data_IF_846803050192
#
_entry.id   IF_846803050192
#
_cell.length_a   1.000
_cell.length_b   1.000
_cell.length_c   1.000
_cell.angle_alpha   90.00
_cell.angle_beta   90.00
_cell.angle_gamma   90.00
#
_symmetry.space_group_name_H-M   'P 1'
#
loop_
_entity.id
_entity.type
_entity.pdbx_description
1 polymer ?
#
# COMPACT_ATOMS: atom_id res chain seq x y z
N UNK A 1 -7.32 46.81 -33.46
CA UNK A 1 -6.26 45.54 -32.55
C UNK A 1 -6.41 47.07 -31.55
N UNK A 2 -7.23 46.85 -30.43
CA UNK A 2 -7.10 45.84 -28.82
C UNK A 2 -7.74 44.82 -27.91
N UNK A 3 -6.94 43.60 -27.63
CA UNK A 3 -6.77 43.08 -26.32
C UNK A 3 -8.20 43.16 -25.76
N UNK A 4 -8.33 41.66 -25.00
CA UNK A 4 -8.57 41.03 -23.54
C UNK A 4 -9.94 39.89 -24.00
N UNK A 5 -9.77 38.70 -24.60
CA UNK A 5 -11.03 37.70 -24.11
C UNK A 5 -10.83 37.46 -22.63
N UNK A 6 -11.92 38.26 -22.34
CA UNK A 6 -12.31 38.26 -20.57
C UNK A 6 -14.01 37.34 -20.68
N UNK A 7 -13.27 36.29 -19.91
CA UNK A 7 -15.31 35.87 -19.48
C UNK A 7 -15.21 34.45 -20.90
N UNK A 8 -14.66 33.03 -20.91
CA UNK A 8 -15.23 31.63 -21.14
C UNK A 8 -15.66 30.93 -19.38
N UNK A 9 -16.72 31.23 -19.06
CA UNK A 9 -17.21 30.62 -17.78
C UNK A 9 -18.42 30.46 -18.69
N UNK A 10 -18.06 29.01 -18.83
CA UNK A 10 -19.09 27.80 -18.89
C UNK A 10 -18.75 26.46 -19.16
N UNK A 11 -17.94 25.51 -18.94
CA UNK A 11 -18.19 24.14 -18.68
C UNK A 11 -18.03 23.14 -17.59
N UNK A 12 -18.68 22.67 -17.35
CA UNK A 12 -19.19 21.36 -16.61
C UNK A 12 -18.15 20.97 -15.71
N UNK A 13 -19.05 20.86 -14.45
CA UNK A 13 -18.95 20.50 -13.23
C UNK A 13 -19.82 19.05 -12.97
N UNK A 14 -20.01 18.20 -13.79
CA UNK A 14 -20.83 17.13 -13.75
C UNK A 14 -20.34 15.85 -13.59
N UNK A 15 -19.14 16.02 -12.38
CA UNK A 15 -18.26 14.31 -12.37
C UNK A 15 -18.89 13.78 -11.48
N UNK A 16 -19.67 12.70 -12.10
CA UNK A 16 -20.43 11.87 -11.57
C UNK A 16 -19.71 11.12 -10.58
N UNK A 17 -19.61 10.43 -9.51
CA UNK A 17 -18.75 9.83 -8.46
C UNK A 17 -18.74 8.24 -9.28
N UNK A 18 -17.70 8.46 -9.56
CA UNK A 18 -17.16 7.10 -9.92
C UNK A 18 -16.37 6.87 -8.15
N UNK A 19 -17.06 6.62 -7.69
CA UNK A 19 -16.37 5.58 -6.55
C UNK A 19 -15.47 4.32 -7.17
N UNK A 20 -14.36 4.14 -7.43
CA UNK A 20 -14.13 2.83 -7.31
C UNK A 20 -14.52 2.41 -6.62
N UNK A 21 -15.44 0.79 -6.81
CA UNK A 21 -15.64 -0.03 -5.60
C UNK A 21 -14.56 -0.18 -5.36
N UNK A 22 -13.97 -0.09 -3.94
CA UNK A 22 -13.27 -1.22 -3.16
C UNK A 22 -13.23 -2.69 -3.30
N UNK A 23 -12.70 -3.31 -4.47
CA UNK A 23 -12.09 -4.39 -4.53
C UNK A 23 -11.10 -4.22 -3.01
N UNK A 24 -11.94 -4.76 -1.92
CA UNK A 24 -11.27 -4.97 -1.05
C UNK A 24 -10.19 -6.07 -0.82
N UNK A 25 -9.36 -5.64 -2.38
CA UNK A 25 -7.68 -6.04 -2.42
C UNK A 25 -6.98 -6.70 -1.38
N UNK A 26 -7.17 -7.91 -1.00
CA UNK A 26 -6.20 -8.61 0.20
C UNK A 26 -4.80 -8.29 -0.03
N UNK A 27 -4.50 -7.85 1.20
CA UNK A 27 -2.83 -7.08 0.95
C UNK A 27 -1.67 -7.83 -0.06
N UNK A 28 -1.32 -6.94 -0.53
CA UNK A 28 -0.34 -6.83 -1.88
C UNK A 28 0.67 -7.79 -0.99
N UNK A 29 2.16 -8.02 -1.83
CA UNK A 29 3.61 -8.50 -1.22
C UNK A 29 3.89 -7.24 -0.89
N UNK A 30 3.84 -6.73 -1.90
CA UNK A 30 4.16 -4.95 -1.71
C UNK A 30 3.70 -4.04 -0.64
N UNK A 31 2.42 -3.86 -0.77
CA UNK A 31 1.65 -3.43 1.08
C UNK A 31 2.56 -4.21 2.60
N UNK A 32 2.23 -5.14 1.90
CA UNK A 32 3.05 -5.87 3.16
C UNK A 32 4.85 -5.39 3.30
N UNK A 33 5.10 -5.45 2.34
CA UNK A 33 6.76 -4.94 2.64
C UNK A 33 7.03 -3.71 3.41
N UNK A 34 5.54 -3.08 2.87
CA UNK A 34 5.67 -1.20 3.03
C UNK A 34 5.25 -1.55 4.72
N UNK A 35 4.57 -1.83 4.58
CA UNK A 35 4.14 -2.05 6.14
C UNK A 35 5.22 -2.74 7.27
N UNK A 36 5.59 -2.90 6.62
CA UNK A 36 7.18 -4.13 7.28
C UNK A 36 8.24 -3.05 8.06
N UNK A 37 8.31 -2.34 6.96
CA UNK A 37 9.31 -1.24 6.72
C UNK A 37 8.69 0.09 7.89
N UNK A 38 7.71 0.70 7.69
CA UNK A 38 7.43 1.27 8.66
C UNK A 38 7.61 0.81 10.46
N UNK A 39 7.62 -0.78 10.49
CA UNK A 39 8.11 -1.07 11.68
C UNK A 39 9.40 -1.20 12.00
N UNK A 40 10.02 -1.35 11.13
CA UNK A 40 11.40 -1.61 11.29
C UNK A 40 12.36 -1.19 10.25
N UNK A 41 13.03 0.14 10.09
CA UNK A 41 14.44 0.72 9.26
C UNK A 41 14.93 -0.56 8.51
N UNK A 42 15.13 -0.94 7.47
CA UNK A 42 15.72 -2.10 6.97
C UNK A 42 15.79 -2.13 5.73
N UNK A 43 16.26 -3.15 4.78
CA UNK A 43 16.25 -3.37 3.71
C UNK A 43 15.75 -5.04 3.82
N UNK A 44 14.27 -4.76 2.59
CA UNK A 44 13.32 -6.12 2.90
C UNK A 44 14.05 -7.10 1.86
N UNK A 45 14.11 -8.06 1.88
CA UNK A 45 15.03 -9.34 1.92
C UNK A 45 13.88 -10.71 1.50
N UNK A 46 13.01 -10.66 1.44
CA UNK A 46 11.85 -11.28 0.84
C UNK A 46 10.63 -11.10 1.67
N UNK A 47 9.60 -11.44 1.27
CA UNK A 47 8.37 -11.51 1.18
C UNK A 47 7.36 -12.62 0.62
N UNK A 48 7.32 -13.76 1.75
CA UNK A 48 6.69 -15.14 1.36
C UNK A 48 5.23 -15.05 1.94
N UNK A 49 4.54 -15.46 1.34
CA UNK A 49 2.41 -15.79 1.74
C UNK A 49 2.44 -17.16 2.15
N UNK A 50 2.52 -16.90 3.02
CA UNK A 50 2.08 -18.69 4.28
C UNK A 50 0.85 -18.12 5.43
N UNK A 51 0.51 -19.57 5.03
CA UNK A 51 -0.64 -20.34 6.13
C UNK A 51 -0.22 -20.46 7.40
N UNK A 52 -0.24 -19.64 8.28
CA UNK A 52 0.36 -19.89 9.82
C UNK A 52 -0.88 -19.97 10.35
N UNK A 53 -1.19 -21.27 11.22
CA UNK A 53 -2.19 -22.28 11.68
C UNK A 53 -3.87 -21.59 11.81
N UNK A 54 -3.77 -21.66 10.24
CA UNK A 54 -5.26 -21.74 9.14
C UNK A 54 -5.19 -20.08 9.04
N UNK A 55 -4.35 -19.13 8.71
CA UNK A 55 -4.20 -17.69 8.99
C UNK A 55 -3.70 -17.20 7.59
N UNK A 56 -3.72 -16.66 6.61
CA UNK A 56 -2.69 -16.46 5.58
C UNK A 56 -2.13 -15.02 6.16
N UNK A 57 -0.65 -15.20 6.15
CA UNK A 57 0.17 -13.94 6.49
C UNK A 57 0.71 -13.95 5.56
N UNK A 58 1.86 -12.52 5.03
CA UNK A 58 2.83 -12.31 4.71
C UNK A 58 4.20 -12.72 5.80
N UNK A 59 5.14 -13.48 5.63
CA UNK A 59 6.66 -13.40 6.02
C UNK A 59 7.56 -11.90 5.55
N UNK A 60 8.03 -11.36 6.24
CA UNK A 60 8.61 -10.26 5.56
C UNK A 60 9.95 -10.20 6.46
N UNK A 61 11.01 -10.66 5.47
CA UNK A 61 12.62 -10.74 6.28
C UNK A 61 13.15 -9.37 6.14
N UNK A 62 13.36 -8.55 6.49
CA UNK A 62 14.18 -7.46 7.22
C UNK A 62 15.57 -7.75 7.24
N UNK A 63 16.70 -7.09 6.48
CA UNK A 63 18.33 -6.73 6.58
C UNK A 63 18.39 -5.53 7.62
N UNK A 64 18.14 -5.31 8.94
CA UNK A 64 18.87 -3.92 9.57
C UNK A 64 20.18 -3.64 9.32
N UNK A 65 20.41 -2.43 9.55
CA UNK A 65 21.63 -1.76 9.78
C UNK A 65 23.10 -2.30 10.28
N UNK A 66 22.57 -2.86 11.31
CA UNK A 66 23.31 -3.78 12.59
C UNK A 66 23.30 -4.98 11.97
N UNK A 67 23.23 -5.69 10.68
CA UNK A 67 23.60 -6.76 9.90
C UNK A 67 22.32 -7.99 10.58
N UNK A 68 21.39 -7.71 11.38
CA UNK A 68 20.65 -8.56 11.77
C UNK A 68 19.06 -8.99 10.71
N UNK A 69 18.89 -9.85 10.65
CA UNK A 69 17.44 -10.29 9.95
C UNK A 69 16.35 -10.47 10.93
N UNK A 70 15.42 -9.74 10.83
CA UNK A 70 14.47 -9.28 11.73
C UNK A 70 12.81 -9.95 10.68
N UNK A 71 12.03 -11.07 10.88
CA UNK A 71 11.16 -11.43 10.92
C UNK A 71 9.81 -10.78 11.19
N UNK A 72 9.27 -10.27 10.37
CA UNK A 72 7.93 -9.14 10.64
C UNK A 72 6.76 -10.11 9.78
N UNK A 73 5.84 -10.53 10.66
CA UNK A 73 4.10 -10.90 10.47
C UNK A 73 3.12 -10.16 9.61
N UNK A 74 3.17 -10.15 8.80
CA UNK A 74 1.56 -9.29 8.07
C UNK A 74 0.56 -10.15 8.33
N UNK A 75 -0.48 -9.97 8.69
CA UNK A 75 -2.26 -10.58 8.38
C UNK A 75 -2.16 -9.96 6.79
N UNK A 76 -2.36 -10.91 5.72
CA UNK A 76 -2.49 -10.97 4.53
C UNK A 76 -4.20 -10.41 3.85
N UNK A 77 -4.94 -10.18 4.95
CA UNK A 77 -6.38 -10.07 5.07
C UNK A 77 -6.62 -8.43 5.22
N UNK A 78 -5.81 -7.99 6.32
CA UNK A 78 -6.17 -6.82 7.12
C UNK A 78 -4.46 -5.98 6.89
N UNK A 79 -3.62 -6.46 6.80
CA UNK A 79 -2.39 -5.63 6.53
C UNK A 79 -2.19 -5.50 7.82
N UNK A 80 -2.19 -6.02 8.50
CA UNK A 80 -1.80 -5.47 10.10
C UNK A 80 -0.61 -6.21 10.66
N UNK A 81 0.09 -5.65 11.32
CA UNK A 81 1.28 -6.76 12.06
C UNK A 81 1.21 -7.77 12.96
N UNK A 82 1.14 -8.62 13.22
CA UNK A 82 1.03 -9.39 14.03
C UNK A 82 1.77 -9.59 15.40
#
# INVERSE_FOLDING_TARGET
>A
MPMKNLLLSALVLLGLLATPGQVLARVSADQAAAVARQSVAGRVLAVEKINASGREVFRVKLLTANGEVKVILIDAETGQKL
#
